data_IF_586344319916
#
_entry.id   IF_586344319916
#
_cell.length_a   1.000
_cell.length_b   1.000
_cell.length_c   1.000
_cell.angle_alpha   90.00
_cell.angle_beta   90.00
_cell.angle_gamma   90.00
#
_symmetry.space_group_name_H-M   'P 1'
#
loop_
_entity.id
_entity.type
_entity.pdbx_description
1 polymer ?
#
# COMPACT_ATOMS: atom_id res chain seq x y z
N UNK A 1 -29.31 18.22 20.00
CA UNK A 1 -29.77 17.80 21.30
C UNK A 1 -28.99 16.94 21.27
N UNK A 2 -27.27 16.96 22.18
CA UNK A 2 -26.51 16.13 22.63
C UNK A 2 -27.41 14.92 23.64
N UNK A 3 -27.88 14.26 23.31
CA UNK A 3 -28.27 13.18 24.00
C UNK A 3 -27.06 11.94 25.17
N UNK A 4 -27.73 13.01 26.41
CA UNK A 4 -26.33 12.78 27.66
C UNK A 4 -26.73 11.06 27.80
N UNK A 5 -26.32 10.37 27.39
CA UNK A 5 -26.09 9.36 27.69
C UNK A 5 -25.21 8.64 28.91
N UNK A 6 -26.14 9.17 30.31
CA UNK A 6 -25.07 8.33 31.51
C UNK A 6 -25.07 6.93 31.15
N UNK A 7 -23.27 6.61 30.74
CA UNK A 7 -23.77 4.79 30.94
C UNK A 7 -24.19 4.82 32.26
N UNK A 8 -25.29 4.06 32.35
CA UNK A 8 -25.93 2.97 33.44
C UNK A 8 -24.65 2.33 34.19
N UNK A 9 -24.71 2.40 34.95
CA UNK A 9 -23.24 1.36 36.19
C UNK A 9 -23.32 0.14 35.69
N UNK A 10 -22.12 -0.11 34.64
CA UNK A 10 -21.42 -1.27 33.99
C UNK A 10 -21.46 -1.95 35.13
N UNK A 11 -21.72 -2.18 36.39
CA UNK A 11 -21.16 -3.36 37.27
C UNK A 11 -21.98 -4.42 36.25
N UNK A 12 -21.25 -5.41 35.96
CA UNK A 12 -20.99 -6.33 34.94
C UNK A 12 -21.95 -6.81 35.61
N UNK A 13 -23.39 -7.64 35.05
CA UNK A 13 -24.52 -7.95 35.11
C UNK A 13 -23.65 -9.74 36.05
N UNK A 14 -24.11 -10.22 37.17
CA UNK A 14 -23.20 -10.95 37.91
C UNK A 14 -23.49 -12.20 37.03
N UNK A 15 -24.72 -12.56 35.88
CA UNK A 15 -24.34 -13.74 34.73
C UNK A 15 -22.96 -13.40 33.88
N UNK A 16 -22.61 -11.79 33.58
CA UNK A 16 -21.38 -11.81 32.61
C UNK A 16 -20.56 -12.52 33.77
N UNK A 17 -20.33 -11.94 34.54
CA UNK A 17 -18.57 -11.97 35.46
C UNK A 17 -18.87 -13.72 35.91
N UNK A 18 -19.98 -14.63 36.02
CA UNK A 18 -19.63 -16.03 35.46
C UNK A 18 -19.67 -16.50 33.99
N UNK A 19 -19.82 -16.06 32.93
CA UNK A 19 -19.38 -15.79 31.77
C UNK A 19 -18.56 -15.65 31.72
N UNK A 20 -18.01 -14.92 31.90
CA UNK A 20 -16.28 -14.44 31.31
C UNK A 20 -15.52 -14.83 32.42
N UNK A 21 -15.68 -15.72 33.59
CA UNK A 21 -14.87 -16.58 34.46
C UNK A 21 -14.97 -18.26 34.04
N UNK A 22 -15.96 -18.32 32.81
CA UNK A 22 -16.52 -19.85 32.50
C UNK A 22 -15.28 -19.91 31.43
N UNK A 23 -15.26 -18.90 30.93
CA UNK A 23 -14.84 -18.33 29.11
C UNK A 23 -12.93 -18.12 29.55
N UNK A 24 -12.18 -18.15 30.65
CA UNK A 24 -11.41 -17.23 31.02
C UNK A 24 -10.38 -17.69 30.56
N UNK A 25 -9.67 -19.13 29.96
CA UNK A 25 -9.24 -19.65 28.97
C UNK A 25 -9.36 -19.44 27.40
N UNK A 26 -9.96 -18.60 27.15
CA UNK A 26 -10.81 -18.22 25.64
C UNK A 26 -9.77 -17.04 24.93
N UNK A 27 -9.16 -17.45 23.90
CA UNK A 27 -7.99 -16.23 23.57
C UNK A 27 -8.07 -15.81 22.18
N UNK A 28 -8.48 -14.80 21.68
CA UNK A 28 -8.28 -14.30 20.24
C UNK A 28 -6.96 -13.69 19.78
N UNK A 29 -6.19 -13.48 20.67
CA UNK A 29 -5.32 -12.70 20.28
C UNK A 29 -4.06 -13.52 19.36
N UNK A 30 -4.03 -14.64 19.10
CA UNK A 30 -3.38 -15.63 18.30
C UNK A 30 -4.00 -15.47 16.75
N UNK A 31 -5.45 -14.62 16.14
CA UNK A 31 -5.70 -14.90 15.07
C UNK A 31 -4.83 -12.95 14.61
N UNK A 32 -4.79 -12.35 15.69
CA UNK A 32 -4.69 -10.84 15.69
C UNK A 32 -2.55 -10.95 15.54
N UNK A 33 -1.92 -11.74 16.35
CA UNK A 33 -0.68 -11.82 15.62
C UNK A 33 -0.69 -12.81 14.67
N UNK A 34 -0.96 -13.38 14.17
CA UNK A 34 -1.05 -13.63 12.87
C UNK A 34 -1.22 -12.72 11.93
N UNK A 35 -2.30 -11.89 12.03
CA UNK A 35 -2.71 -11.35 10.60
C UNK A 35 -1.45 -9.98 11.04
N UNK A 36 -0.84 -9.68 12.00
CA UNK A 36 0.25 -8.36 12.35
C UNK A 36 1.50 -9.23 11.31
N UNK A 37 1.72 -9.99 11.45
CA UNK A 37 2.92 -10.51 11.31
C UNK A 37 3.12 -11.10 9.55
N UNK A 38 1.83 -11.55 8.88
CA UNK A 38 1.48 -11.34 7.67
C UNK A 38 1.83 -10.10 6.93
N UNK A 39 0.64 -9.09 7.68
CA UNK A 39 0.41 -7.42 7.37
C UNK A 39 1.65 -6.92 7.26
N UNK A 40 2.55 -6.76 8.31
CA UNK A 40 4.16 -5.94 8.84
C UNK A 40 5.02 -6.73 7.21
N UNK A 41 4.81 -7.78 7.30
CA UNK A 41 6.02 -8.41 6.30
C UNK A 41 5.52 -8.59 5.31
N UNK A 42 4.29 -8.19 4.44
CA UNK A 42 3.91 -7.87 3.07
C UNK A 42 4.39 -6.24 3.05
N UNK A 43 3.74 -5.78 3.85
CA UNK A 43 3.62 -4.36 3.96
C UNK A 43 5.87 -3.68 3.11
N UNK A 44 6.45 -4.26 4.75
CA UNK A 44 7.63 -4.25 4.10
C UNK A 44 8.75 -4.82 2.85
N UNK A 45 8.01 -5.89 2.64
CA UNK A 45 8.34 -6.47 1.04
C UNK A 45 8.00 -5.56 0.22
N UNK A 46 6.90 -5.41 0.07
CA UNK A 46 6.02 -4.25 -0.79
C UNK A 46 6.89 -2.83 -0.98
N UNK A 47 7.63 -2.41 0.06
CA UNK A 47 8.19 -1.25 0.17
C UNK A 47 9.76 -1.44 -0.84
N UNK A 48 10.11 -2.47 -0.14
CA UNK A 48 11.59 -3.10 -0.37
C UNK A 48 11.46 -3.21 -2.17
N UNK A 49 10.66 -4.11 -2.66
CA UNK A 49 10.14 -4.16 -4.09
C UNK A 49 10.12 -2.43 -4.73
N UNK A 50 9.30 -1.47 -4.45
CA UNK A 50 9.70 -0.10 -4.80
C UNK A 50 10.91 0.14 -4.93
N UNK A 51 11.56 0.23 -3.47
CA UNK A 51 12.92 0.98 -3.77
C UNK A 51 13.96 0.15 -4.65
N UNK A 52 13.63 -0.91 -5.11
CA UNK A 52 14.47 -1.82 -5.83
C UNK A 52 14.09 -1.62 -7.36
N UNK A 53 12.67 -1.32 -7.35
CA UNK A 53 12.25 -0.96 -8.89
C UNK A 53 12.34 0.33 -9.24
N UNK A 54 12.66 1.22 -8.54
CA UNK A 54 12.61 2.51 -8.65
C UNK A 54 14.35 2.61 -9.25
N UNK A 55 15.37 2.32 -8.58
CA UNK A 55 17.07 1.76 -8.53
C UNK A 55 17.14 0.86 -9.54
N UNK A 56 16.14 0.13 -10.11
CA UNK A 56 16.64 -0.49 -11.88
C UNK A 56 15.99 0.39 -12.82
N UNK A 57 15.23 1.38 -12.66
CA UNK A 57 14.54 2.07 -13.50
C UNK A 57 15.58 3.34 -13.41
N UNK A 58 16.50 3.81 -12.68
CA UNK A 58 17.11 4.91 -12.69
C UNK A 58 16.35 6.32 -12.60
N UNK A 59 14.99 6.26 -11.84
CA UNK A 59 14.60 6.68 -11.46
C UNK A 59 14.58 7.71 -10.19
N UNK A 60 14.73 9.47 -10.11
CA UNK A 60 15.01 9.73 -8.86
C UNK A 60 13.90 9.78 -7.83
N UNK A 61 14.34 8.92 -6.51
CA UNK A 61 13.20 9.18 -5.47
C UNK A 61 12.63 10.70 -5.38
N UNK A 62 11.34 10.62 -4.73
CA UNK A 62 10.31 12.14 -4.70
C UNK A 62 9.95 12.21 -3.56
N UNK A 63 8.72 13.47 -3.39
CA UNK A 63 8.31 12.92 -1.86
C UNK A 63 7.56 11.94 -2.10
N UNK A 64 6.81 11.01 -2.73
CA UNK A 64 5.66 10.31 -3.13
C UNK A 64 6.43 8.63 -2.29
N UNK A 65 8.25 8.77 -2.72
CA UNK A 65 8.67 7.71 -1.51
C UNK A 65 9.08 7.52 -0.05
N UNK A 66 9.30 9.11 -0.31
CA UNK A 66 9.68 9.34 1.53
C UNK A 66 7.69 9.38 2.17
N UNK A 67 6.46 9.94 1.62
CA UNK A 67 5.28 9.89 2.08
C UNK A 67 4.99 8.04 2.31
N UNK A 68 5.20 7.09 1.27
CA UNK A 68 5.37 5.72 1.73
C UNK A 68 6.30 4.89 2.88
N UNK A 69 7.15 5.94 2.96
CA UNK A 69 8.21 5.40 4.20
C UNK A 69 7.63 5.84 5.41
N UNK A 70 7.16 7.07 5.52
CA UNK A 70 6.36 7.48 6.56
C UNK A 70 4.99 6.51 6.85
N UNK A 71 4.07 6.07 5.95
CA UNK A 71 3.27 5.33 6.15
C UNK A 71 3.29 4.08 6.78
N UNK A 72 4.61 3.21 5.77
CA UNK A 72 5.14 1.90 6.65
C UNK A 72 5.22 2.25 7.99
N UNK A 73 6.13 3.56 7.91
CA UNK A 73 6.39 3.40 9.64
C UNK A 73 5.41 3.82 10.78
N UNK A 74 4.52 4.66 10.50
CA UNK A 74 3.29 4.31 11.26
C UNK A 74 2.63 3.28 11.11
N UNK A 75 2.60 2.35 10.14
CA UNK A 75 1.94 1.29 10.30
C UNK A 75 2.12 0.49 11.42
N UNK A 76 3.80 0.21 10.64
CA UNK A 76 4.64 -0.63 12.09
C UNK A 76 4.71 0.21 13.57
N UNK A 77 4.34 0.79 13.56
CA UNK A 77 3.93 1.20 14.78
C UNK A 77 2.82 1.42 15.74
N UNK A 78 1.52 1.50 14.94
CA UNK A 78 0.63 1.23 15.35
C UNK A 78 0.24 -0.50 16.02
N UNK A 79 1.01 -1.25 14.80
CA UNK A 79 1.03 -2.59 15.09
C UNK A 79 1.90 -3.18 16.38
N UNK A 80 2.29 -2.56 16.07
CA UNK A 80 3.77 -2.60 17.49
C UNK A 80 2.73 -2.41 19.08
N UNK A 81 1.93 -1.62 19.18
CA UNK A 81 1.03 -0.94 19.79
C UNK A 81 0.02 -1.88 20.28
N UNK A 82 -0.99 -2.63 19.16
CA UNK A 82 -1.97 -3.62 19.90
C UNK A 82 -1.14 -4.83 19.56
N UNK A 83 0.13 -5.22 19.37
CA UNK A 83 1.11 -6.34 20.09
C UNK A 83 1.08 -6.27 21.51
N UNK A 84 1.90 -5.19 21.92
CA UNK A 84 1.77 -4.47 23.31
C UNK A 84 0.59 -4.41 24.18
N UNK A 85 -0.53 -4.42 23.38
CA UNK A 85 -1.95 -4.08 24.09
C UNK A 85 -2.07 -6.02 24.31
N UNK A 86 -1.61 -6.96 23.24
CA UNK A 86 -2.10 -7.99 23.84
C UNK A 86 -1.60 -8.59 25.16
N UNK A 87 -0.35 -8.19 24.99
CA UNK A 87 0.92 -8.56 26.00
C UNK A 87 0.05 -8.06 27.92
N UNK A 88 -0.56 -7.14 27.64
CA UNK A 88 -1.51 -6.52 28.76
C UNK A 88 -2.75 -7.42 29.18
N UNK A 89 -3.66 -8.08 27.60
CA UNK A 89 -4.80 -9.10 28.28
C UNK A 89 -5.48 -8.55 26.70
N UNK A 90 -5.26 -7.86 26.05
CA UNK A 90 -5.77 -7.52 24.99
C UNK A 90 -6.19 -8.42 24.11
N UNK A 91 -7.61 -9.19 23.39
CA UNK A 91 -8.08 -10.34 23.31
C UNK A 91 -8.32 -11.27 24.28
N UNK A 92 -8.46 -11.33 25.92
CA UNK A 92 -9.06 -12.30 26.72
C UNK A 92 -10.25 -11.29 27.11
N UNK A 93 -10.78 -12.25 27.67
CA UNK A 93 -12.38 -11.29 28.68
C UNK A 93 -11.86 -10.41 29.75
N UNK A 94 -12.49 -9.10 29.51
CA UNK A 94 -11.93 -8.35 30.57
C UNK A 94 -11.46 -8.76 32.32
N UNK A 95 -11.65 -9.51 32.75
CA UNK A 95 -11.43 -10.00 33.98
C UNK A 95 -9.79 -10.24 33.95
N UNK A 96 -9.46 -10.79 32.90
CA UNK A 96 -7.90 -11.50 33.27
C UNK A 96 -7.35 -10.48 32.61
N UNK A 97 -7.80 -9.00 32.23
CA UNK A 97 -6.57 -7.40 31.84
C UNK A 97 -5.97 -7.45 33.18
N UNK A 98 -4.47 -7.27 32.37
CA UNK A 98 -3.28 -7.30 33.94
C UNK A 98 -2.90 -5.94 34.20
N UNK A 99 -3.36 -4.98 32.97
CA UNK A 99 -2.54 -3.44 33.55
C UNK A 99 -3.73 -2.71 32.48
N UNK A 100 -5.27 -2.61 32.59
CA UNK A 100 -5.84 -2.11 31.72
C UNK A 100 -5.93 -0.63 31.43
N UNK A 101 -5.55 0.08 32.24
CA UNK A 101 -5.09 1.45 32.22
C UNK A 101 -3.86 2.24 31.35
N UNK A 102 -3.09 1.19 31.08
CA UNK A 102 -1.99 1.02 30.50
C UNK A 102 -2.37 1.04 28.86
N UNK A 103 -3.03 -0.15 28.47
CA UNK A 103 -4.10 -0.91 27.54
C UNK A 103 -4.41 0.05 27.15
N UNK A 104 -5.80 0.83 27.66
CA UNK A 104 -6.58 1.84 27.10
C UNK A 104 -5.31 2.82 26.41
N UNK A 105 -4.21 3.55 26.92
CA UNK A 105 -3.74 4.74 26.77
C UNK A 105 -3.21 4.12 25.11
N UNK A 106 -2.56 3.17 25.15
CA UNK A 106 -1.86 2.21 23.78
C UNK A 106 -3.10 2.18 22.76
N UNK A 107 -4.22 1.85 23.02
CA UNK A 107 -5.23 1.54 22.20
C UNK A 107 -5.66 2.69 21.10
N UNK A 108 -5.69 3.88 22.49
CA UNK A 108 -5.99 5.33 22.00
C UNK A 108 -4.84 5.79 21.24
N UNK A 109 -3.19 5.68 21.51
CA UNK A 109 -2.52 5.71 20.79
C UNK A 109 -2.30 5.44 18.74
N UNK A 110 -3.02 3.47 19.40
CA UNK A 110 -3.09 3.30 18.13
C UNK A 110 -4.09 3.54 17.28
N UNK A 111 -5.21 4.09 17.77
CA UNK A 111 -5.71 4.82 16.48
C UNK A 111 -5.48 6.26 16.03
N UNK A 112 -4.79 6.91 17.01
CA UNK A 112 -3.99 8.39 16.20
C UNK A 112 -3.26 8.09 15.32
N UNK A 113 -2.34 6.47 15.65
CA UNK A 113 -1.17 6.30 14.59
C UNK A 113 -1.79 5.87 12.88
N UNK A 114 -3.25 4.79 13.57
CA UNK A 114 -4.06 4.37 12.54
C UNK A 114 -4.24 5.68 11.42
N UNK A 115 -4.99 6.78 11.99
CA UNK A 115 -5.31 7.93 11.32
C UNK A 115 -3.89 8.68 10.54
N UNK A 116 -2.92 8.33 11.02
CA UNK A 116 -1.89 9.10 10.50
C UNK A 116 -1.09 8.59 9.19
N UNK A 117 -1.42 6.38 9.75
CA UNK A 117 -0.67 5.70 8.42
C UNK A 117 -1.81 5.65 7.33
N UNK A 118 -2.60 6.03 7.43
CA UNK A 118 -4.07 6.14 6.06
C UNK A 118 -3.71 6.95 5.69
N UNK A 119 -4.16 8.31 6.30
CA UNK A 119 -3.06 9.66 5.50
C UNK A 119 -1.86 9.55 4.61
N UNK A 120 -1.14 9.44 5.45
CA UNK A 120 0.39 8.85 5.06
C UNK A 120 0.26 8.13 3.66
N UNK A 121 -0.51 6.89 3.44
CA UNK A 121 -0.31 5.94 2.60
C UNK A 121 -1.49 6.59 1.23
N UNK A 122 -2.45 7.24 1.59
CA UNK A 122 -3.33 8.07 0.47
C UNK A 122 -2.34 9.45 -0.10
N UNK A 123 -1.91 9.91 0.84
CA UNK A 123 -1.06 10.96 0.42
C UNK A 123 0.15 10.43 -1.15
N UNK A 124 0.41 9.57 -0.48
CA UNK A 124 1.62 8.85 -1.53
C UNK A 124 1.11 8.22 -2.60
N UNK A 125 0.14 7.71 -2.29
CA UNK A 125 -0.59 7.36 -3.62
C UNK A 125 -1.28 8.40 -4.94
N UNK A 126 -1.66 9.76 -4.18
CA UNK A 126 -2.06 10.95 -4.77
C UNK A 126 -0.97 11.61 -5.35
N UNK A 127 0.10 12.07 -4.74
CA UNK A 127 1.22 12.63 -5.38
C UNK A 127 2.26 11.72 -6.36
N UNK A 128 2.11 10.08 -5.78
CA UNK A 128 2.41 9.27 -7.24
C UNK A 128 1.12 9.59 -8.55
N UNK A 129 0.21 9.34 -8.44
CA UNK A 129 -0.82 9.97 -9.81
C UNK A 129 -0.86 11.28 -10.09
N UNK A 130 -0.43 12.02 -9.51
CA UNK A 130 0.39 13.77 -9.77
C UNK A 130 1.18 13.46 -10.91
N UNK A 131 2.55 13.05 -10.58
CA UNK A 131 3.63 12.38 -11.23
C UNK A 131 3.49 11.51 -12.44
N UNK A 132 2.34 10.78 -12.42
CA UNK A 132 2.31 9.66 -13.32
C UNK A 132 1.35 10.35 -14.42
N UNK A 133 0.43 10.84 -13.94
CA UNK A 133 -0.41 11.37 -14.84
C UNK A 133 -0.67 13.09 -15.04
N UNK A 134 0.20 14.01 -15.07
CA UNK A 134 0.06 15.11 -15.58
C UNK A 134 -0.10 15.45 -17.12
N UNK A 135 -1.56 14.94 -17.23
CA UNK A 135 -2.35 15.71 -18.25
C UNK A 135 -2.84 16.49 -18.72
N UNK A 136 -3.87 17.41 -17.36
CA UNK A 136 -4.76 18.24 -17.30
C UNK A 136 -5.08 18.76 -15.83
N UNK A 137 -5.28 19.95 -16.44
CA UNK A 137 -5.32 21.12 -15.44
C UNK A 137 -6.29 21.04 -14.65
N UNK A 138 -7.29 20.01 -14.77
CA UNK A 138 -8.45 19.50 -14.20
C UNK A 138 -8.66 18.61 -13.19
N UNK A 139 -7.48 17.17 -13.78
CA UNK A 139 -6.91 16.25 -12.84
C UNK A 139 -6.27 16.99 -11.69
N UNK A 140 -5.68 17.85 -12.04
CA UNK A 140 -4.60 18.37 -10.60
C UNK A 140 -5.51 19.15 -9.73
N UNK A 141 -5.89 19.47 -10.11
CA UNK A 141 -7.25 20.04 -9.20
C UNK A 141 -8.24 18.98 -8.59
N UNK A 142 -8.82 18.15 -9.09
CA UNK A 142 -9.48 17.04 -8.47
C UNK A 142 -8.62 16.20 -7.76
N UNK A 143 -7.38 16.03 -7.41
CA UNK A 143 -6.21 15.29 -6.73
C UNK A 143 -6.05 16.16 -5.66
N UNK A 144 -5.78 17.70 -6.03
CA UNK A 144 -5.55 18.21 -4.41
C UNK A 144 -7.06 18.53 -3.66
N UNK A 145 -8.19 18.18 -4.16
CA UNK A 145 -9.44 18.73 -3.65
C UNK A 145 -9.53 17.16 -2.61
N UNK A 146 -8.83 16.13 -3.10
CA UNK A 146 -9.12 14.77 -2.87
C UNK A 146 -8.07 14.82 -1.79
N UNK A 147 -6.96 15.16 -1.85
CA UNK A 147 -5.64 15.65 -0.90
C UNK A 147 -6.17 15.90 0.53
N UNK A 148 -6.34 17.30 0.00
CA UNK A 148 -7.10 18.03 1.61
C UNK A 148 -7.92 17.41 2.14
N UNK A 149 -9.60 16.82 1.21
CA UNK A 149 -10.50 16.06 1.97
C UNK A 149 -9.69 15.25 2.85
N UNK A 150 -8.78 14.43 2.64
CA UNK A 150 -7.93 13.09 2.92
C UNK A 150 -7.32 13.46 4.25
N UNK A 151 -6.49 15.01 4.21
CA UNK A 151 -5.98 14.99 5.13
C UNK A 151 -6.78 15.88 6.34
N UNK A 152 -7.85 16.64 5.64
CA UNK A 152 -8.97 17.21 6.56
C UNK A 152 -9.76 16.42 7.49
N UNK A 153 -9.89 15.26 7.05
CA UNK A 153 -10.93 14.14 7.62
C UNK A 153 -10.15 13.45 8.60
N UNK A 154 -8.66 12.71 7.94
CA UNK A 154 -7.40 11.74 9.35
C UNK A 154 -7.00 13.31 9.87
N UNK A 155 -7.00 14.27 9.98
CA UNK A 155 -6.21 15.08 11.13
C UNK A 155 -7.55 15.20 11.89
N UNK A 156 -8.99 15.84 11.61
CA UNK A 156 -10.03 16.06 12.38
C UNK A 156 -10.53 14.44 13.39
N UNK A 157 -10.25 13.54 12.75
CA UNK A 157 -10.78 12.29 13.31
C UNK A 157 -9.87 12.09 13.70
N UNK A 158 -8.73 11.89 13.65
CA UNK A 158 -7.44 11.41 14.58
C UNK A 158 -6.95 12.69 15.74
N UNK A 159 -7.46 13.83 15.54
CA UNK A 159 -7.69 14.57 16.61
C UNK A 159 -8.83 14.27 18.05
N UNK A 160 -10.14 13.96 16.59
CA UNK A 160 -11.03 13.43 17.61
C UNK A 160 -10.81 12.11 18.56
N UNK A 161 -9.79 11.27 18.22
CA UNK A 161 -9.50 10.20 19.37
C UNK A 161 -8.97 10.85 20.17
N UNK A 162 -8.39 11.79 20.06
CA UNK A 162 -7.42 12.30 21.27
C UNK A 162 -8.09 13.26 22.32
N UNK A 163 -9.71 13.48 21.85
CA UNK A 163 -10.30 14.20 22.93
C UNK A 163 -11.60 13.06 22.99
N UNK A 164 -11.53 12.00 22.61
CA UNK A 164 -12.72 11.31 23.06
C UNK A 164 -13.56 10.90 24.09
N UNK A 165 -12.35 11.41 25.38
CA UNK A 165 -13.45 12.27 26.42
C UNK A 165 -12.77 12.89 27.06
N UNK A 166 -14.08 13.71 27.74
CA UNK A 166 -13.60 15.15 28.38
C UNK A 166 -13.78 14.91 29.88
N UNK A 167 -12.53 14.95 30.82
CA UNK A 167 -11.30 15.27 30.64
C UNK A 167 -10.67 13.40 29.99
N UNK A 168 -9.53 13.69 29.73
CA UNK A 168 -9.26 12.13 28.81
C UNK A 168 -9.07 11.24 29.53
N UNK A 169 -8.77 11.16 30.66
CA UNK A 169 -8.01 10.70 31.80
C UNK A 169 -9.53 9.80 32.26
N UNK A 170 -10.38 10.97 32.19
CA UNK A 170 -11.72 9.94 32.09
C UNK A 170 -12.06 8.44 31.79
N UNK A 171 -11.16 8.30 30.15
CA UNK A 171 -11.27 7.13 29.68
C UNK A 171 -10.73 5.99 30.93
N UNK A 172 -9.88 6.09 31.71
CA UNK A 172 -9.34 5.40 32.29
C UNK A 172 -9.43 5.39 34.08
N UNK A 173 -9.79 6.52 34.54
CA UNK A 173 -10.21 7.28 35.68
C UNK A 173 -11.95 7.34 36.03
N UNK A 174 -12.86 6.66 36.34
CA UNK A 174 -13.91 7.03 36.25
C UNK A 174 -14.29 7.64 37.72
N UNK A 175 -13.15 7.93 38.46
CA UNK A 175 -13.82 8.39 39.78
C UNK A 175 -13.51 10.12 39.21
N UNK A 176 -13.34 10.75 38.45
CA UNK A 176 -13.00 12.10 37.56
C UNK A 176 -14.23 11.83 37.49
N UNK A 177 -15.31 13.48 37.26
CA UNK A 177 -16.50 13.37 36.01
C UNK A 177 -16.39 14.08 34.98
N UNK A 178 -17.12 13.46 33.39
CA UNK A 178 -16.47 13.62 32.35
C UNK A 178 -17.59 13.06 32.06
N UNK A 179 -17.42 12.99 30.27
CA UNK A 179 -18.24 12.81 29.20
C UNK A 179 -17.34 12.70 28.36
N UNK A 180 -18.28 11.39 27.36
CA UNK A 180 -17.78 10.63 26.35
C UNK A 180 -17.91 10.54 25.16
N UNK A 181 -17.54 10.80 23.99
CA UNK A 181 -18.02 10.94 22.18
C UNK A 181 -18.72 9.28 22.08
N UNK A 182 -19.53 9.09 21.45
CA UNK A 182 -20.01 8.10 21.06
C UNK A 182 -18.85 7.21 19.83
N UNK A 183 -18.03 6.40 20.17
CA UNK A 183 -16.85 6.16 20.08
C UNK A 183 -17.33 5.44 19.10
N UNK A 184 -17.99 4.40 18.66
CA UNK A 184 -18.77 3.63 17.43
C UNK A 184 -19.14 4.32 16.28
N UNK A 185 -19.89 5.77 16.94
CA UNK A 185 -20.40 6.82 15.71
C UNK A 185 -19.51 7.47 14.82
N UNK A 186 -18.25 7.68 15.90
CA UNK A 186 -16.88 8.02 15.23
C UNK A 186 -16.31 7.28 14.36
N UNK A 187 -16.38 5.76 15.10
CA UNK A 187 -15.51 4.62 13.92
C UNK A 187 -16.33 4.57 12.71
N UNK A 188 -17.76 4.55 12.71
CA UNK A 188 -18.46 4.26 11.48
C UNK A 188 -18.31 5.56 10.60
N UNK A 189 -18.01 6.92 11.03
CA UNK A 189 -17.96 7.73 10.15
C UNK A 189 -16.37 7.75 9.56
N UNK A 190 -15.47 7.47 10.10
CA UNK A 190 -13.96 6.56 9.73
C UNK A 190 -13.87 6.31 8.60
N UNK A 191 -14.75 4.78 8.86
CA UNK A 191 -14.67 3.77 8.03
C UNK A 191 -15.35 3.78 7.13
N UNK A 192 -16.78 5.05 6.56
CA UNK A 192 -17.20 5.63 5.36
C UNK A 192 -16.32 6.60 4.99
N UNK A 193 -15.17 7.47 4.95
CA UNK A 193 -14.97 8.36 4.66
C UNK A 193 -13.51 7.71 4.15
N UNK A 194 -12.68 6.60 4.82
CA UNK A 194 -12.07 5.51 4.21
C UNK A 194 -12.52 5.21 3.17
N UNK A 195 -13.53 4.04 2.69
CA UNK A 195 -14.12 3.65 2.11
C UNK A 195 -14.56 4.60 0.88
N UNK A 196 -14.87 5.71 1.28
CA UNK A 196 -15.53 6.60 -0.07
C UNK A 196 -14.17 6.91 -0.70
N UNK A 197 -13.01 7.44 -0.02
CA UNK A 197 -12.11 7.97 -0.48
C UNK A 197 -11.30 7.15 -1.26
N UNK A 198 -11.37 5.89 -1.04
CA UNK A 198 -10.41 4.41 -1.72
C UNK A 198 -10.98 4.71 -2.87
N UNK A 199 -12.45 4.52 -3.24
CA UNK A 199 -13.14 4.53 -4.41
C UNK A 199 -12.81 5.57 -5.17
N UNK A 200 -12.82 6.77 -4.41
CA UNK A 200 -12.81 8.36 -5.66
C UNK A 200 -10.83 7.93 -6.20
N UNK A 201 -10.11 7.60 -5.02
CA UNK A 201 -8.91 6.95 -5.50
C UNK A 201 -8.52 6.20 -6.84
N UNK A 202 -9.72 4.93 -6.02
CA UNK A 202 -9.77 4.00 -7.37
C UNK A 202 -9.92 4.12 -9.09
N UNK A 203 -10.95 4.72 -8.65
CA UNK A 203 -11.91 5.69 -10.03
C UNK A 203 -11.01 6.99 -10.96
N UNK A 204 -10.28 7.50 -9.72
CA UNK A 204 -9.40 9.03 -10.83
C UNK A 204 -8.74 8.48 -12.03
N UNK A 205 -7.96 7.66 -11.85
CA UNK A 205 -7.14 7.12 -13.42
C UNK A 205 -7.88 6.23 -14.07
N UNK A 206 -9.01 5.93 -14.18
CA UNK A 206 -9.60 5.29 -14.84
C UNK A 206 -10.42 5.70 -16.06
N UNK A 207 -10.45 7.29 -16.45
CA UNK A 207 -10.76 7.83 -17.32
C UNK A 207 -9.86 8.60 -18.05
N UNK A 208 -8.61 8.16 -17.67
CA UNK A 208 -7.31 8.61 -18.73
C UNK A 208 -6.97 7.33 -19.28
N UNK A 209 -7.02 6.24 -18.05
CA UNK A 209 -6.46 4.96 -18.63
C UNK A 209 -7.14 4.30 -19.43
N UNK A 210 -8.48 5.02 -20.27
CA UNK A 210 -9.37 4.64 -20.74
C UNK A 210 -9.06 5.04 -21.92
N UNK A 211 -8.30 5.97 -22.29
CA UNK A 211 -7.96 6.73 -23.44
C UNK A 211 -6.45 6.54 -24.63
N UNK A 212 -5.85 5.52 -23.43
CA UNK A 212 -4.53 5.47 -23.27
C UNK A 212 -4.44 4.09 -24.20
N UNK A 213 -3.46 3.96 -25.38
CA UNK A 213 -3.22 2.87 -25.73
C UNK A 213 -1.99 2.13 -24.93
N UNK A 214 -3.21 1.14 -24.42
CA UNK A 214 -1.98 0.50 -23.18
C UNK A 214 -1.24 -1.20 -23.68
N UNK A 215 -0.13 -1.28 -23.55
CA UNK A 215 0.32 -2.83 -24.04
C UNK A 215 -0.27 -4.04 -22.32
N UNK A 216 -0.73 -4.83 -23.29
CA UNK A 216 -1.47 -5.98 -22.87
C UNK A 216 -0.69 -5.88 -21.04
N UNK A 217 0.73 -5.95 -21.22
CA UNK A 217 1.26 -6.03 -20.21
C UNK A 217 1.15 -4.99 -18.86
N UNK A 218 0.48 -3.80 -19.07
CA UNK A 218 0.45 -2.68 -18.14
C UNK A 218 -0.54 -2.91 -17.69
N UNK A 219 -1.84 -3.61 -18.48
CA UNK A 219 -3.12 -3.79 -18.13
C UNK A 219 -2.88 -4.70 -16.97
N UNK A 220 -1.96 -5.52 -16.78
CA UNK A 220 -2.09 -6.79 -15.57
C UNK A 220 -2.00 -5.39 -14.35
N UNK A 221 -0.79 -4.82 -14.31
CA UNK A 221 -0.63 -3.86 -13.28
C UNK A 221 -1.66 -2.95 -12.64
N UNK A 222 -2.57 -2.28 -13.40
CA UNK A 222 -3.61 -1.74 -13.57
C UNK A 222 -4.73 -2.44 -12.55
N UNK A 223 -4.81 -3.76 -13.51
CA UNK A 223 -5.90 -4.69 -13.09
C UNK A 223 -5.45 -5.10 -11.12
N UNK A 224 -4.14 -5.40 -11.51
CA UNK A 224 -3.51 -5.44 -9.84
C UNK A 224 -4.24 -4.40 -8.79
N UNK A 225 -4.06 -3.28 -9.23
CA UNK A 225 -3.95 -2.02 -8.56
C UNK A 225 -5.68 -1.59 -7.98
N UNK A 226 -6.16 -1.93 -8.79
CA UNK A 226 -8.17 -1.91 -8.88
C UNK A 226 -8.22 -3.17 -7.86
N UNK A 227 -7.93 -4.42 -8.07
CA UNK A 227 -8.10 -5.28 -6.93
C UNK A 227 -7.17 -5.42 -5.50
N UNK A 228 -6.16 -4.69 -5.32
CA UNK A 228 -6.01 -4.33 -3.67
C UNK A 228 -6.64 -3.29 -3.75
N UNK A 229 -6.75 -1.93 -4.34
CA UNK A 229 -7.87 -0.79 -4.07
C UNK A 229 -9.01 -1.45 -3.51
N UNK A 230 -9.86 -2.30 -4.02
CA UNK A 230 -10.72 -2.71 -3.97
C UNK A 230 -11.11 -3.77 -2.79
N UNK A 231 -10.15 -4.03 -2.44
CA UNK A 231 -10.14 -5.55 -1.26
C UNK A 231 -10.02 -4.38 -0.04
N UNK A 232 -9.22 -3.33 -0.14
CA UNK A 232 -8.70 -2.36 1.09
C UNK A 232 -10.26 -1.76 1.36
N UNK A 233 -10.95 -1.31 0.18
CA UNK A 233 -12.34 -0.72 0.28
C UNK A 233 -13.15 -1.78 0.93
N UNK A 234 -13.46 -2.62 0.67
CA UNK A 234 -14.13 -4.37 1.27
C UNK A 234 -13.40 -4.33 2.52
N UNK A 235 -12.07 -4.16 3.14
CA UNK A 235 -12.29 -4.29 4.52
C UNK A 235 -12.71 -2.95 4.74
N UNK A 236 -12.72 -1.65 4.76
CA UNK A 236 -13.32 -0.72 5.52
C UNK A 236 -14.78 -0.91 5.65
N UNK A 237 -15.67 -1.38 4.64
CA UNK A 237 -16.66 -1.67 4.97
C UNK A 237 -17.12 -3.06 5.74
N UNK A 238 -16.02 -3.73 6.15
CA UNK A 238 -16.49 -5.21 6.75
C UNK A 238 -16.34 -4.53 8.16
N UNK A 239 -15.39 -3.82 8.44
CA UNK A 239 -15.12 -3.03 9.51
C UNK A 239 -16.51 -2.08 10.21
N UNK A 240 -17.10 -1.70 9.17
CA UNK A 240 -18.52 -0.79 9.45
C UNK A 240 -19.22 -1.89 9.99
N UNK A 241 -19.52 -2.88 9.39
CA UNK A 241 -20.35 -4.35 9.64
C UNK A 241 -20.19 -4.95 11.39
N UNK A 242 -18.90 -5.13 11.50
CA UNK A 242 -18.27 -5.32 12.66
C UNK A 242 -18.58 -4.47 14.15
N UNK A 243 -18.78 -3.09 13.64
CA UNK A 243 -19.06 -2.33 14.55
C UNK A 243 -20.29 -1.68 15.18
N UNK A 244 -21.34 -2.44 13.96
CA UNK A 244 -22.36 -2.54 14.22
C UNK A 244 -23.45 -4.03 14.48
N UNK A 245 -22.53 -5.27 14.39
CA UNK A 245 -22.86 -6.04 14.77
C UNK A 245 -22.47 -6.95 16.25
N UNK A 246 -21.45 -6.22 17.04
CA UNK A 246 -21.27 -6.84 18.19
C UNK A 246 -21.92 -5.52 19.35
N UNK A 247 -22.23 -6.85 20.19
CA UNK A 247 -23.22 -5.80 21.10
C UNK A 247 -21.80 -5.62 22.21
N UNK A 248 -20.92 -4.70 22.08
CA UNK A 248 -19.83 -3.71 23.03
C UNK A 248 -19.68 -4.54 24.44
N UNK A 249 -20.08 -5.46 24.47
CA UNK A 249 -20.12 -5.86 26.14
C UNK A 249 -18.73 -5.87 27.03
N UNK A 250 -17.89 -6.83 26.18
CA UNK A 250 -16.57 -6.82 26.10
C UNK A 250 -15.86 -6.15 25.58
N UNK A 251 -15.36 -5.08 25.46
CA UNK A 251 -14.34 -4.43 24.99
C UNK A 251 -12.87 -4.70 24.48
N UNK A 252 -12.34 -5.56 25.22
CA UNK A 252 -10.89 -6.42 25.52
C UNK A 252 -11.24 -7.27 24.33
N UNK A 253 -12.14 -8.25 24.01
CA UNK A 253 -12.63 -9.49 23.29
C UNK A 253 -13.11 -9.11 22.29
N UNK A 254 -14.05 -8.03 22.01
CA UNK A 254 -15.28 -7.62 20.95
C UNK A 254 -14.20 -6.74 19.82
N UNK A 255 -13.22 -6.29 20.67
CA UNK A 255 -12.14 -5.46 19.45
C UNK A 255 -11.10 -5.95 18.59
N UNK A 256 -10.94 -7.52 18.70
CA UNK A 256 -10.34 -8.21 17.90
C UNK A 256 -10.54 -8.40 16.60
N UNK A 257 -11.77 -8.79 16.17
CA UNK A 257 -11.85 -8.38 14.86
C UNK A 257 -11.65 -6.88 14.39
N UNK A 258 -12.37 -6.51 14.80
CA UNK A 258 -11.88 -4.83 14.13
C UNK A 258 -9.94 -4.54 14.29
N UNK A 259 -9.34 -4.96 15.45
CA UNK A 259 -7.71 -5.02 15.05
C UNK A 259 -7.05 -5.58 13.96
N UNK A 260 -7.99 -7.10 13.36
CA UNK A 260 -7.19 -7.82 12.21
C UNK A 260 -7.15 -7.14 11.12
N UNK A 261 -9.06 -6.53 11.04
CA UNK A 261 -9.10 -6.09 9.57
C UNK A 261 -8.28 -4.83 9.63
N UNK A 262 -8.31 -3.81 10.28
CA UNK A 262 -7.44 -2.75 10.91
C UNK A 262 -5.66 -2.61 9.94
N UNK A 263 -5.62 -3.99 10.11
CA UNK A 263 -4.15 -4.47 10.25
C UNK A 263 -4.06 -4.52 8.39
N UNK A 264 -4.95 -5.54 7.95
CA UNK A 264 -5.44 -5.98 6.39
C UNK A 264 -5.64 -5.08 5.98
N UNK A 265 -6.02 -3.56 6.72
CA UNK A 265 -6.51 -2.28 5.64
C UNK A 265 -5.22 -1.73 5.30
N UNK A 266 -4.25 -1.40 6.77
CA UNK A 266 -3.17 -0.67 6.50
C UNK A 266 -2.17 -1.70 5.60
N UNK A 267 -1.61 -2.89 5.81
CA UNK A 267 -0.99 -3.44 5.27
C UNK A 267 -1.33 -3.82 3.55
N UNK A 268 -2.37 -3.79 3.45
CA UNK A 268 -2.92 -4.26 1.77
C UNK A 268 -2.89 -2.45 1.34
N UNK A 269 -3.01 -1.76 2.13
CA UNK A 269 -3.11 0.04 1.51
C UNK A 269 -1.28 0.32 1.26
N UNK A 270 -0.74 -0.37 2.16
CA UNK A 270 0.79 -0.12 2.02
C UNK A 270 1.26 -1.02 0.42
N UNK A 271 1.15 -1.86 0.06
CA UNK A 271 0.98 -2.88 -1.07
C UNK A 271 0.69 -2.33 -2.48
N UNK A 272 -0.81 -1.84 -2.34
CA UNK A 272 -1.49 -1.29 -3.17
C UNK A 272 -0.72 0.21 -3.82
N UNK A 273 -0.54 0.85 -2.43
CA UNK A 273 0.68 2.23 -3.29
C UNK A 273 1.83 2.09 -3.94
N UNK A 274 2.35 0.67 -3.71
CA UNK A 274 3.91 0.27 -4.37
C UNK A 274 3.63 -0.33 -5.75
N UNK A 275 2.48 -0.82 -6.00
CA UNK A 275 2.39 -1.65 -6.91
C UNK A 275 2.52 -0.76 -8.67
N UNK A 276 1.94 0.30 -8.62
CA UNK A 276 1.92 1.21 -9.69
C UNK A 276 3.41 1.39 -9.95
N UNK A 277 4.26 1.35 -9.24
CA UNK A 277 6.15 1.72 -9.49
C UNK A 277 6.76 0.16 -9.66
N UNK A 278 6.11 -0.97 -8.93
CA UNK A 278 6.65 -2.25 -9.58
C UNK A 278 6.90 -2.54 -10.88
N UNK A 279 6.38 -1.72 -12.04
CA UNK A 279 6.43 -2.36 -13.56
C UNK A 279 7.84 -2.82 -14.14
N UNK A 280 8.94 -2.17 -13.73
CA UNK A 280 10.35 -3.03 -14.39
C UNK A 280 10.62 -4.01 -13.28
N UNK A 281 10.25 -4.44 -12.34
CA UNK A 281 10.71 -5.62 -11.78
C UNK A 281 9.77 -6.73 -12.91
N UNK A 282 8.49 -6.56 -12.44
CA UNK A 282 7.43 -7.34 -13.46
C UNK A 282 8.07 -7.67 -14.61
N UNK A 283 8.44 -6.42 -15.56
CA UNK A 283 8.84 -7.35 -16.74
C UNK A 283 10.40 -7.93 -17.40
N UNK A 284 11.16 -7.89 -16.18
CA UNK A 284 12.46 -8.39 -15.58
C UNK A 284 12.21 -9.93 -14.87
N UNK A 285 10.96 -9.96 -14.06
CA UNK A 285 10.95 -11.50 -13.78
C UNK A 285 10.24 -12.03 -14.67
N UNK A 286 9.34 -11.68 -15.66
CA UNK A 286 8.59 -12.55 -16.62
C UNK A 286 9.39 -13.40 -17.34
N UNK A 287 10.48 -11.69 -17.99
CA UNK A 287 11.99 -12.42 -18.81
C UNK A 287 12.57 -13.43 -18.28
N UNK A 288 12.89 -13.82 -16.93
CA UNK A 288 13.88 -14.71 -16.15
C UNK A 288 12.71 -15.78 -16.25
N UNK A 289 11.30 -15.79 -16.20
CA UNK A 289 10.94 -16.84 -16.10
C UNK A 289 10.64 -17.43 -17.46
N UNK A 290 10.76 -16.60 -18.84
CA UNK A 290 10.38 -17.05 -19.60
C UNK A 290 11.35 -17.93 -20.11
N UNK A 291 12.88 -17.45 -19.65
CA UNK A 291 13.94 -18.03 -20.59
C UNK A 291 14.34 -19.04 -19.92
N UNK A 292 14.45 -19.27 -17.97
CA UNK A 292 14.04 -20.41 -17.40
C UNK A 292 13.24 -21.80 -18.48
N UNK A 293 12.41 -21.56 -18.91
CA UNK A 293 11.01 -22.60 -19.22
C UNK A 293 11.99 -22.59 -21.27
N UNK A 294 12.31 -21.75 -21.42
CA UNK A 294 13.08 -22.15 -22.65
C UNK A 294 14.52 -23.16 -22.79
N UNK A 295 15.17 -23.12 -21.34
CA UNK A 295 16.02 -23.73 -21.18
C UNK A 295 15.78 -25.33 -20.77
N UNK A 296 14.67 -25.71 -20.35
CA UNK A 296 13.86 -26.52 -20.56
C UNK A 296 13.72 -27.65 -21.60
N UNK A 297 13.12 -26.69 -22.40
CA UNK A 297 12.74 -27.39 -23.73
C UNK A 297 13.70 -27.93 -24.26
N UNK A 298 15.20 -26.98 -24.82
CA UNK A 298 16.45 -27.34 -25.47
C UNK A 298 17.02 -28.11 -24.79
N UNK A 299 17.07 -28.70 -23.45
CA UNK A 299 17.69 -29.27 -22.81
C UNK A 299 16.78 -30.94 -23.14
N UNK A 300 15.53 -31.26 -23.39
CA UNK A 300 14.87 -32.36 -23.83
C UNK A 300 14.75 -32.62 -25.51
N UNK A 301 15.15 -31.54 -26.25
CA UNK A 301 15.32 -32.09 -27.83
C UNK A 301 16.60 -32.10 -27.97
N UNK A 302 17.97 -31.83 -27.55
CA UNK A 302 19.01 -32.48 -27.42
C UNK A 302 19.17 -33.91 -26.83
N UNK A 303 18.18 -34.56 -26.14
CA UNK A 303 18.54 -35.66 -25.13
C UNK A 303 17.55 -36.84 -26.29
N UNK A 304 17.22 -36.00 -27.51
CA UNK A 304 16.40 -37.10 -28.03
C UNK A 304 16.87 -37.52 -29.49
N UNK A 305 18.10 -37.10 -29.96
CA UNK A 305 18.80 -36.96 -31.20
C UNK A 305 20.05 -37.52 -30.78
N UNK A 306 20.61 -38.81 -30.77
CA UNK A 306 21.60 -39.40 -30.76
C UNK A 306 21.96 -40.52 -32.16
N UNK A 307 22.12 -39.59 -33.06
CA UNK A 307 22.50 -40.46 -34.45
C UNK A 307 23.75 -39.69 -34.84
N UNK A 308 24.74 -40.08 -34.99
CA UNK A 308 25.64 -40.06 -35.91
C UNK A 308 26.82 -38.46 -36.19
N UNK A 309 28.20 -38.54 -35.23
CA UNK A 309 29.42 -37.66 -35.64
C UNK A 309 30.11 -38.52 -37.00
N UNK A 310 29.12 -37.73 -38.55
CA UNK A 310 30.83 -38.51 -39.51
C UNK A 310 30.33 -36.66 -40.60
N UNK A 311 31.27 -36.88 -40.99
CA UNK A 311 31.61 -35.40 -41.67
C UNK A 311 30.93 -34.44 -42.47
N UNK A 312 31.61 -33.36 -41.75
CA UNK A 312 31.43 -32.09 -42.99
C UNK A 312 33.01 -31.27 -42.66
N UNK A 313 33.32 -30.97 -43.79
CA UNK A 313 34.92 -30.21 -43.71
C UNK A 313 34.78 -28.63 -43.36
N UNK A 314 35.49 -28.17 -42.84
CA UNK A 314 35.26 -26.56 -42.25
C UNK A 314 34.96 -25.80 -43.32
N UNK A 315 33.80 -25.13 -44.01
CA UNK A 315 33.23 -23.78 -44.32
C UNK A 315 34.44 -23.25 -44.43
N UNK A 316 35.18 -22.60 -45.33
CA UNK A 316 36.23 -21.06 -45.06
C UNK A 316 34.73 -19.60 -45.20
N UNK A 317 35.08 -19.35 -44.15
CA UNK A 317 34.53 -17.81 -43.85
C UNK A 317 34.29 -17.02 -45.35
N UNK A 318 33.07 -17.16 -46.00
CA UNK A 318 33.04 -16.13 -47.10
C UNK A 318 33.39 -14.57 -46.60
N UNK A 319 33.40 -13.76 -47.11
CA UNK A 319 34.11 -12.47 -46.91
C UNK A 319 32.60 -11.45 -46.72
N UNK A 320 31.94 -11.45 -45.68
CA UNK A 320 30.70 -10.32 -45.33
C UNK A 320 30.38 -9.15 -45.85
N UNK A 321 29.62 -8.86 -46.63
CA UNK A 321 29.23 -7.78 -47.38
C UNK A 321 28.90 -6.51 -46.52
N UNK A 322 29.85 -5.52 -46.72
CA UNK A 322 29.90 -4.66 -45.75
C UNK A 322 28.64 -3.36 -45.72
N UNK A 323 27.69 -3.55 -47.04
CA UNK A 323 26.36 -2.95 -47.21
C UNK A 323 25.09 -3.52 -45.91
N UNK A 324 25.58 -4.52 -45.39
CA UNK A 324 24.54 -5.12 -44.33
C UNK A 324 24.58 -4.49 -43.20
N UNK A 325 26.19 -3.90 -42.57
CA UNK A 325 26.33 -3.58 -41.18
C UNK A 325 25.75 -1.89 -40.89
N UNK A 326 25.73 -1.32 -42.52
CA UNK A 326 25.13 0.04 -41.91
C UNK A 326 23.73 0.18 -41.46
N UNK A 327 22.76 -0.82 -41.62
CA UNK A 327 21.62 -1.14 -41.48
C UNK A 327 21.14 -1.18 -39.87
N UNK A 328 22.49 -2.20 -39.80
CA UNK A 328 22.40 -2.58 -38.12
C UNK A 328 22.40 -1.30 -36.93
N UNK A 329 23.26 -0.34 -37.71
CA UNK A 329 23.84 0.69 -37.01
C UNK A 329 22.62 2.12 -36.84
N UNK A 330 21.70 1.76 -37.80
CA UNK A 330 20.54 2.84 -37.40
C UNK A 330 19.32 2.33 -36.79
N UNK A 331 19.55 1.43 -35.81
CA UNK A 331 18.27 0.34 -35.63
C UNK A 331 18.85 0.37 -33.96
N UNK A 332 20.11 0.65 -33.39
CA UNK A 332 20.40 1.01 -31.95
C UNK A 332 20.17 -0.05 -30.98
N UNK A 333 20.88 -1.21 -31.57
CA UNK A 333 20.45 -2.83 -30.59
C UNK A 333 22.13 -3.00 -30.16
N UNK A 334 23.27 -2.36 -30.85
CA UNK A 334 24.30 -2.96 -30.19
C UNK A 334 25.18 -1.51 -29.69
N UNK A 335 25.19 -1.99 -28.49
CA UNK A 335 25.83 -1.04 -27.34
C UNK A 335 27.14 -1.52 -27.08
N UNK A 336 27.54 -0.06 -27.45
CA UNK A 336 29.24 -0.22 -27.52
C UNK A 336 30.19 -0.69 -26.69
N UNK A 337 31.20 -2.05 -26.26
CA UNK A 337 32.06 -2.69 -25.44
C UNK A 337 33.34 -2.24 -26.14
N UNK A 338 33.51 -0.54 -25.68
CA UNK A 338 35.56 -0.19 -25.46
C UNK A 338 35.54 0.01 -24.42
N UNK A 339 36.67 -1.03 -23.87
CA UNK A 339 37.72 -0.89 -23.48
C UNK A 339 38.73 0.85 -23.20
N UNK A 340 38.84 0.88 -22.13
CA UNK A 340 39.42 2.55 -21.73
C UNK A 340 40.83 2.52 -22.31
N UNK A 341 40.96 4.20 -22.74
CA UNK A 341 41.91 4.72 -22.44
C UNK A 341 41.92 6.02 -21.95
N UNK A 342 42.84 6.77 -21.39
CA UNK A 342 42.74 7.72 -21.04
C UNK A 342 43.23 9.31 -22.04
N UNK A 343 42.71 10.75 -22.15
CA UNK A 343 43.13 11.23 -22.20
C UNK A 343 42.43 13.07 -22.39
N UNK A 344 43.07 14.27 -21.36
CA UNK A 344 42.30 15.24 -21.13
C UNK A 344 41.53 16.51 -22.47
N UNK A 345 40.88 16.91 -21.88
CA UNK A 345 40.88 18.46 -22.34
C UNK A 345 39.90 18.95 -22.96
N UNK A 346 39.39 20.40 -22.81
CA UNK A 346 38.20 20.96 -23.77
C UNK A 346 37.05 21.36 -23.59
N UNK A 347 37.05 22.26 -23.04
CA UNK A 347 35.69 23.17 -23.07
C UNK A 347 34.86 23.57 -24.37
N UNK A 348 33.61 23.08 -24.62
CA UNK A 348 32.95 24.24 -25.29
C UNK A 348 31.26 24.41 -24.67
N UNK A 349 30.62 25.12 -24.81
CA UNK A 349 29.53 25.71 -25.09
C UNK A 349 28.23 25.13 -26.20
N UNK A 350 27.19 24.99 -25.39
CA UNK A 350 26.30 24.34 -25.58
C UNK A 350 24.70 25.04 -26.20
N UNK A 351 24.86 25.22 -27.41
CA UNK A 351 23.63 26.02 -27.92
C UNK A 351 22.37 25.30 -28.35
N UNK A 352 21.42 26.42 -28.01
CA UNK A 352 20.07 25.46 -27.68
C UNK A 352 19.13 26.21 -29.24
N UNK A 353 19.35 26.06 -30.49
CA UNK A 353 18.50 25.90 -31.43
C UNK A 353 18.35 24.18 -31.88
N UNK A 354 16.93 24.60 -32.42
CA UNK A 354 16.09 23.46 -33.54
C UNK A 354 15.36 22.20 -32.93
N UNK A 355 14.28 22.27 -33.12
CA UNK A 355 13.28 21.84 -33.00
C UNK A 355 12.03 22.86 -33.05
N UNK A 356 11.67 23.05 -34.65
CA UNK A 356 10.33 23.82 -34.89
C UNK A 356 9.38 22.86 -34.97
N UNK A 357 8.10 23.16 -34.45
CA UNK A 357 6.82 22.96 -34.70
C UNK A 357 6.20 22.92 -35.74
N UNK A 358 5.65 22.23 -36.73
CA UNK A 358 4.83 22.11 -37.72
C UNK A 358 3.29 22.61 -37.48
N UNK A 359 3.06 23.64 -38.00
CA UNK A 359 1.56 24.24 -37.79
C UNK A 359 1.00 23.52 -39.21
N UNK A 360 -0.60 22.96 -38.57
CA UNK A 360 -1.49 22.13 -39.75
C UNK A 360 -2.57 22.98 -40.04
N UNK A 361 -2.61 23.58 -41.26
CA UNK A 361 -3.46 24.30 -41.15
C UNK A 361 -4.93 23.70 -41.82
N UNK A 362 -6.63 24.50 -41.46
CA UNK A 362 -7.38 24.36 -41.64
C UNK A 362 -7.61 24.70 -42.83
N UNK A 363 -8.79 23.82 -43.71
CA UNK A 363 -9.49 24.37 -45.15
C UNK A 363 -10.90 24.34 -44.65
N UNK A 364 -11.70 25.47 -45.10
CA UNK A 364 -12.85 26.12 -45.22
C UNK A 364 -13.74 24.98 -45.23
#
# INVERSE_FOLDING_TARGET
MAEIVQPAQVTASPAKILYEQQHITDDRSAALIAANVVCVSLAFIAVCMRFTSRRMAKIKYKADDWLIISGLFFTACEMTCLLLAVRWGFGKHSIADTHPVEMRKIIVAADVIYNGAMGSIKASILVLYHRVFFVSRRFTKMLWAVGIFVFGYSGILGGASLIQCLPLNYIWDRSVKGFCLRIPIAATILAIFNFLTDIIILVMPMPILWKMQIETKEKYQIMGMFLTGGFVSFCSLYRTVIIHSENWVDPSWDDIPLGVWTMAELGIGVVSACLPTMRPLFVKAMSLFRSSSSESDQQEAEFSNPSDPSLNPPLQPQPSNPALSESFRHIGILGDLETGEDEKSGVKQQDWRLFSIPVFPLSE
#
